data_IF_374263283549
#
_entry.id   IF_374263283549
#
_cell.length_a   1.000
_cell.length_b   1.000
_cell.length_c   1.000
_cell.angle_alpha   90.00
_cell.angle_beta   90.00
_cell.angle_gamma   90.00
#
_symmetry.space_group_name_H-M   'P 1'
#
loop_
_entity.id
_entity.type
_entity.pdbx_description
1 polymer ?
#
# COMPACT_ATOMS: atom_id res chain seq x y z
N UNK A 1 6.11 1.78 -12.96
CA UNK A 1 6.83 1.37 -11.89
C UNK A 1 5.85 1.65 -10.22
N UNK A 2 5.52 2.83 -10.35
CA UNK A 2 4.31 3.50 -8.99
C UNK A 2 3.72 2.43 -8.71
N UNK A 3 2.84 1.77 -9.55
CA UNK A 3 1.81 1.18 -9.41
C UNK A 3 2.20 -0.37 -8.68
N UNK A 4 3.39 -1.03 -8.77
CA UNK A 4 4.22 -2.11 -8.36
C UNK A 4 4.26 -1.89 -6.81
N UNK A 5 4.87 -0.16 -6.49
CA UNK A 5 5.57 -0.48 -5.10
C UNK A 5 4.42 0.11 -4.23
N UNK A 6 2.83 0.26 -4.92
CA UNK A 6 1.78 0.32 -4.17
C UNK A 6 1.08 -1.17 -3.60
N UNK A 7 1.18 -1.54 -4.89
CA UNK A 7 1.27 -3.34 -5.33
C UNK A 7 1.62 -3.77 -3.60
N UNK A 8 3.16 -3.95 -3.83
CA UNK A 8 3.84 -4.44 -2.70
C UNK A 8 3.42 -3.70 -1.23
N UNK A 9 3.71 -2.42 -1.60
CA UNK A 9 3.30 -1.81 0.17
C UNK A 9 1.71 -2.54 0.82
N UNK A 10 0.81 -2.43 -0.41
CA UNK A 10 -0.62 -2.74 0.37
C UNK A 10 -0.69 -4.43 0.51
N UNK A 11 0.13 -5.30 -0.27
CA UNK A 11 -0.03 -6.91 0.08
C UNK A 11 0.94 -7.01 1.42
N UNK A 12 2.08 -6.56 1.32
CA UNK A 12 2.91 -6.39 3.08
C UNK A 12 1.94 -5.93 4.30
N UNK A 13 0.62 -5.63 4.59
CA UNK A 13 -0.16 -5.78 5.38
C UNK A 13 -0.70 -6.80 5.90
N UNK A 14 -0.77 -8.03 5.03
CA UNK A 14 -1.25 -9.28 5.16
C UNK A 14 0.06 -9.99 6.34
N UNK A 15 1.05 -10.22 5.82
CA UNK A 15 1.78 -10.58 6.72
C UNK A 15 1.81 -10.20 8.30
N UNK A 16 1.95 -8.57 8.38
CA UNK A 16 1.67 -8.00 9.14
C UNK A 16 0.78 -7.85 10.13
N UNK A 17 -0.26 -7.86 9.56
CA UNK A 17 -1.38 -8.50 10.18
C UNK A 17 -1.74 -10.09 11.15
N UNK A 18 -0.64 -10.67 10.22
CA UNK A 18 -0.58 -12.40 10.61
C UNK A 18 0.07 -12.35 11.53
N UNK A 19 1.18 -11.42 11.56
CA UNK A 19 2.23 -11.60 12.73
C UNK A 19 1.85 -11.03 14.12
N UNK A 20 0.81 -9.78 13.77
CA UNK A 20 0.17 -9.70 15.18
C UNK A 20 -0.68 -10.17 15.78
N UNK A 21 -1.75 -10.87 15.05
CA UNK A 21 -2.42 -11.48 15.40
C UNK A 21 -1.99 -13.17 15.72
N UNK A 22 -0.43 -13.93 15.29
CA UNK A 22 -0.01 -14.85 15.93
C UNK A 22 0.91 -14.25 17.57
N UNK A 23 1.26 -12.95 17.42
CA UNK A 23 2.14 -13.06 18.51
C UNK A 23 1.28 -12.34 20.16
N UNK A 24 0.18 -11.68 19.44
CA UNK A 24 -0.95 -10.75 20.32
C UNK A 24 -0.11 -9.32 20.77
N UNK A 25 0.87 -8.45 19.97
CA UNK A 25 1.51 -7.36 19.85
C UNK A 25 0.79 -6.61 19.24
N UNK A 26 -0.37 -6.15 19.21
CA UNK A 26 -1.29 -5.30 18.51
C UNK A 26 -0.74 -4.06 18.09
N UNK A 27 0.25 -3.63 18.85
CA UNK A 27 1.41 -2.02 18.61
C UNK A 27 1.92 -1.91 17.24
N UNK A 28 2.10 -3.43 16.95
CA UNK A 28 2.90 -3.74 15.28
C UNK A 28 1.89 -3.34 14.31
N UNK A 29 0.45 -3.06 14.30
CA UNK A 29 -0.66 -2.54 13.53
C UNK A 29 0.01 -0.87 12.72
N UNK A 30 0.91 -0.24 14.11
CA UNK A 30 1.53 0.90 13.49
C UNK A 30 2.24 0.97 12.37
N UNK A 31 2.92 -0.32 11.91
CA UNK A 31 3.47 -0.64 10.86
C UNK A 31 3.26 -0.80 9.44
N UNK A 32 1.71 -0.95 9.46
CA UNK A 32 1.16 -0.97 8.43
C UNK A 32 0.67 0.59 7.68
N UNK A 33 0.58 1.83 8.17
CA UNK A 33 0.18 2.59 6.98
C UNK A 33 1.95 2.97 7.18
N UNK A 34 2.87 3.01 7.94
CA UNK A 34 4.29 3.37 7.41
C UNK A 34 5.08 2.39 6.26
N UNK A 35 4.88 1.34 6.09
CA UNK A 35 4.88 0.26 5.00
C UNK A 35 4.32 0.57 3.92
N UNK A 36 2.85 0.89 3.82
CA UNK A 36 2.14 0.61 2.65
C UNK A 36 2.57 2.24 2.05
N UNK A 37 2.53 3.27 2.96
CA UNK A 37 2.41 4.72 2.67
C UNK A 37 3.75 5.12 2.24
N UNK A 38 4.73 4.36 3.08
CA UNK A 38 6.01 4.72 3.07
C UNK A 38 6.45 4.64 1.36
N UNK A 39 6.10 3.10 0.64
CA UNK A 39 6.39 2.43 0.06
C UNK A 39 5.47 3.10 -1.61
N UNK A 40 4.12 3.10 -1.17
CA UNK A 40 3.65 4.19 -2.33
C UNK A 40 4.23 6.02 -2.27
N UNK A 41 4.48 6.49 -1.53
CA UNK A 41 5.26 8.27 -1.70
C UNK A 41 6.23 7.69 -2.08
N UNK A 42 7.39 6.80 -1.77
CA UNK A 42 8.55 7.14 -2.37
C UNK A 42 8.49 6.68 -3.82
N UNK A 43 7.53 5.90 -4.22
CA UNK A 43 7.40 5.78 -5.82
C UNK A 43 7.07 6.82 -6.42
N UNK A 44 6.16 7.79 -5.69
CA UNK A 44 5.27 8.52 -6.41
C UNK A 44 6.60 10.17 -6.55
N UNK A 45 7.57 9.92 -5.41
CA UNK A 45 8.77 11.39 -5.04
C UNK A 45 9.46 10.98 -6.31
N UNK A 46 9.87 9.12 -6.34
CA UNK A 46 11.22 9.05 -6.83
C UNK A 46 10.88 9.19 -8.66
N UNK A 47 9.57 8.24 -9.09
CA UNK A 47 10.06 8.01 -10.41
C UNK A 47 8.94 8.93 -11.22
N UNK A 48 7.56 9.32 -10.50
CA UNK A 48 6.64 10.29 -10.76
C UNK A 48 6.70 11.80 -10.04
N UNK A 49 7.71 12.04 -9.61
CA UNK A 49 8.41 13.49 -9.06
C UNK A 49 6.63 14.28 -8.40
N UNK A 50 5.82 13.66 -8.15
CA UNK A 50 4.56 14.23 -7.86
C UNK A 50 3.96 14.17 -6.11
N UNK A 51 2.71 14.56 -6.02
CA UNK A 51 2.70 14.73 -4.62
C UNK A 51 1.56 13.52 -4.58
N UNK A 52 1.36 12.79 -3.66
CA UNK A 52 0.22 11.23 -3.45
C UNK A 52 -1.16 11.88 -3.26
N UNK A 53 -2.01 11.43 -3.64
CA UNK A 53 -3.64 11.72 -3.81
C UNK A 53 -3.93 11.76 -2.15
N UNK A 54 -3.16 10.68 -1.39
CA UNK A 54 -3.24 10.90 0.06
C UNK A 54 -3.33 12.05 1.03
N UNK A 55 -2.44 12.78 0.04
CA UNK A 55 -2.74 13.95 0.89
C UNK A 55 -4.02 15.05 0.85
N UNK A 56 -4.70 14.67 -0.36
CA UNK A 56 -5.77 15.57 -0.35
C UNK A 56 -7.42 14.36 -0.34
N UNK A 57 -7.16 13.03 -0.26
CA UNK A 57 -8.10 12.74 -0.13
C UNK A 57 -7.45 11.18 0.12
N UNK A 58 -7.46 10.75 1.25
CA UNK A 58 -6.91 9.92 2.24
C UNK A 58 -7.50 8.20 2.18
N UNK A 59 -8.44 8.29 2.22
CA UNK A 59 -9.35 7.23 2.02
C UNK A 59 -9.99 7.15 0.79
N UNK A 60 -10.14 7.77 -0.65
CA UNK A 60 -10.12 7.59 -1.74
C UNK A 60 -9.06 6.90 -2.10
N UNK A 61 -7.70 7.35 -1.71
CA UNK A 61 -6.57 7.06 -1.96
C UNK A 61 -6.28 5.59 -1.94
N UNK A 62 -6.47 5.14 -0.55
CA UNK A 62 -6.63 3.62 -0.15
C UNK A 62 -7.98 2.85 -0.80
N UNK A 63 -8.57 3.26 -0.74
CA UNK A 63 -9.65 2.25 -1.88
C UNK A 63 -9.26 2.39 -2.67
N UNK A 64 -8.95 2.79 -4.05
CA UNK A 64 -7.90 3.15 -4.84
C UNK A 64 -6.93 1.79 -5.05
N UNK A 65 -5.97 2.05 -3.56
CA UNK A 65 -4.99 0.93 -3.61
C UNK A 65 -5.67 -0.65 -3.75
N UNK A 66 -6.96 -0.80 -2.62
CA UNK A 66 -7.26 -2.39 -2.79
C UNK A 66 -8.08 -2.23 -3.86
N UNK A 67 -8.78 -1.65 -4.56
CA UNK A 67 -9.14 -1.62 -6.11
C UNK A 67 -8.00 -2.18 -7.13
N UNK A 68 -6.64 -1.32 -7.00
CA UNK A 68 -5.53 -1.40 -8.07
C UNK A 68 -5.05 -3.24 -7.83
N UNK A 69 -4.89 -3.35 -6.57
CA UNK A 69 -4.30 -4.46 -6.13
C UNK A 69 -5.28 -5.48 -6.59
N UNK A 70 -6.68 -5.82 -6.31
CA UNK A 70 -7.78 -6.61 -6.96
C UNK A 70 -7.69 -7.09 -8.29
N UNK A 71 -7.54 -5.58 -8.84
CA UNK A 71 -7.09 -5.97 -10.72
C UNK A 71 -6.11 -6.14 -10.89
N UNK A 72 -4.93 -5.85 -10.29
CA UNK A 72 -3.33 -6.94 -10.08
C UNK A 72 -3.74 -8.08 -10.52
N UNK A 73 -3.64 -8.26 -9.36
CA UNK A 73 -4.09 -10.14 -8.72
C UNK A 73 -4.86 -10.66 -9.57
N UNK A 74 -5.67 -10.44 -10.27
CA UNK A 74 -7.21 -10.96 -11.49
C UNK A 74 -5.94 -10.59 -13.10
N UNK A 75 -5.35 -10.24 -13.16
CA UNK A 75 -4.29 -10.17 -14.50
C UNK A 75 -4.51 -9.12 -14.99
N UNK A 76 -5.74 -8.20 -14.44
CA UNK A 76 -6.03 -7.02 -15.46
C UNK A 76 -5.35 -5.95 -15.96
N UNK A 77 -3.91 -5.71 -14.99
CA UNK A 77 -3.54 -4.22 -14.52
C UNK A 77 -1.94 -4.27 -14.49
N UNK A 78 -1.10 -5.46 -15.30
CA UNK A 78 -0.22 -5.58 -15.15
C UNK A 78 0.88 -4.41 -15.70
N UNK A 79 0.51 -4.42 -16.63
CA UNK A 79 0.74 -3.40 -17.98
C UNK A 79 0.40 -2.10 -18.04
#
# INVERSE_FOLDING_TARGET
>A
MTRMFHFIGTILQVPILLACALTGWWWGLLAIPVVSYGLAWFSHFVFERNRPATWTNPWYSLLGDYKMVGMMLRGQLWR
#
